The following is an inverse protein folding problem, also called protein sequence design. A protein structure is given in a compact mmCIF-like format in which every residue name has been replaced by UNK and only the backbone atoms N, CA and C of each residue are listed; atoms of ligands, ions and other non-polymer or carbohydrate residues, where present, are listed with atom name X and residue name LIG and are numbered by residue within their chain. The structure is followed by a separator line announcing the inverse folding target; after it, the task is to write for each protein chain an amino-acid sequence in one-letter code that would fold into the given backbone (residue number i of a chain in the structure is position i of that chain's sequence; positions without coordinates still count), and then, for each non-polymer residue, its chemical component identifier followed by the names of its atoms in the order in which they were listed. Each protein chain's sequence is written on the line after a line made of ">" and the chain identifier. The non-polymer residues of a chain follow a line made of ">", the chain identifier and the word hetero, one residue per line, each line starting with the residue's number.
data_IF_643284196417
#
_entry.id   IF_643284196417
#
_cell.length_a   1.000
_cell.length_b   1.000
_cell.length_c   1.000
_cell.angle_alpha   90.00
_cell.angle_beta   90.00
_cell.angle_gamma   90.00
#
_symmetry.space_group_name_H-M   'P 1'
#
loop_
_entity.id
_entity.type
_entity.pdbx_description
1 polymer ?
#
# COMPACT_ATOMS: atom_id res chain seq x y z
N UNK A 1 -14.26 11.50 -7.65
CA UNK A 1 -13.78 12.67 -7.61
C UNK A 1 -14.71 13.59 -7.06
N UNK A 2 -15.70 13.74 -8.27
CA UNK A 2 -16.50 15.19 -7.88
C UNK A 2 -17.87 15.03 -6.52
N UNK A 3 -17.89 13.85 -6.63
CA UNK A 3 -18.65 13.80 -5.07
C UNK A 3 -17.57 14.29 -4.02
N UNK A 4 -15.93 13.78 -3.70
CA UNK A 4 -15.19 14.32 -2.95
C UNK A 4 -14.75 15.89 -3.04
N UNK A 5 -15.15 16.77 -4.12
CA UNK A 5 -15.06 18.08 -4.36
C UNK A 5 -15.96 18.89 -4.07
N UNK A 6 -17.45 18.36 -4.06
CA UNK A 6 -18.58 19.21 -3.60
C UNK A 6 -18.56 19.51 -2.11
N UNK A 7 -17.85 18.19 -1.22
CA UNK A 7 -18.00 18.12 0.20
C UNK A 7 -16.50 19.04 0.86
N UNK A 8 -15.21 19.00 0.40
CA UNK A 8 -13.89 18.99 0.78
C UNK A 8 -13.59 20.52 0.06
N UNK A 9 -14.65 21.54 -0.06
CA UNK A 9 -14.09 22.49 -0.78
C UNK A 9 -13.11 23.74 0.49
N UNK A 10 -12.90 23.11 1.88
CA UNK A 10 -11.63 23.77 2.47
C UNK A 10 -10.69 22.80 2.30
N UNK A 11 -10.32 21.84 1.94
CA UNK A 11 -9.66 20.19 1.92
C UNK A 11 -9.23 20.12 0.85
N UNK A 12 -9.21 21.44 -0.44
CA UNK A 12 -8.75 21.09 -1.46
C UNK A 12 -7.72 20.78 -2.25
N UNK A 13 -6.70 21.48 -1.06
CA UNK A 13 -5.15 20.52 -1.25
C UNK A 13 -5.22 19.37 -0.99
N UNK A 14 -5.73 18.52 0.05
CA UNK A 14 -6.02 16.99 -0.02
C UNK A 14 -6.38 16.27 -1.46
N UNK A 15 -7.19 17.07 -1.71
CA UNK A 15 -7.75 16.18 -2.82
C UNK A 15 -6.91 16.08 -4.24
N UNK A 16 -6.68 17.71 -4.10
CA UNK A 16 -5.39 17.88 -5.11
C UNK A 16 -4.21 16.91 -5.17
N UNK A 17 -3.95 16.55 -4.09
CA UNK A 17 -2.94 15.74 -3.84
C UNK A 17 -3.00 14.34 -4.56
N UNK A 18 -3.92 13.53 -3.90
CA UNK A 18 -4.85 12.39 -4.39
C UNK A 18 -4.75 12.52 -6.23
N UNK A 19 -5.27 13.69 -6.83
CA UNK A 19 -5.37 13.49 -8.15
C UNK A 19 -3.79 13.56 -8.77
N UNK A 20 -3.07 14.16 -8.26
CA UNK A 20 -2.20 14.71 -9.08
C UNK A 20 -1.34 13.14 -8.62
N UNK A 21 -1.52 12.35 -7.76
CA UNK A 21 -0.91 11.07 -7.29
C UNK A 21 -1.34 9.88 -8.34
N UNK A 22 -2.73 9.94 -8.78
CA UNK A 22 -3.53 9.16 -9.48
C UNK A 22 -2.69 9.38 -11.04
N UNK A 23 -2.64 10.38 -11.41
CA UNK A 23 -1.76 11.19 -12.69
C UNK A 23 -0.43 10.60 -12.64
N UNK A 24 0.05 10.86 -11.83
CA UNK A 24 1.58 10.25 -11.99
C UNK A 24 1.50 8.65 -12.11
N UNK A 25 0.66 7.73 -11.36
CA UNK A 25 0.74 6.34 -11.63
C UNK A 25 0.23 5.87 -12.95
N UNK A 26 -0.80 6.78 -13.31
CA UNK A 26 -1.12 6.47 -14.72
C UNK A 26 -0.02 7.07 -16.03
N UNK A 27 0.58 7.72 -15.70
CA UNK A 27 1.39 8.23 -16.51
C UNK A 27 2.60 7.43 -16.70
N UNK A 28 3.32 6.90 -15.22
CA UNK A 28 4.03 5.57 -15.09
C UNK A 28 3.87 4.70 -15.61
N UNK A 29 2.46 4.64 -15.86
CA UNK A 29 2.12 3.28 -16.35
C UNK A 29 2.32 3.07 -17.63
N UNK A 30 1.56 4.25 -18.42
CA UNK A 30 1.45 4.00 -19.80
C UNK A 30 2.92 4.26 -20.35
N UNK A 31 4.16 4.54 -20.13
CA UNK A 31 5.16 5.04 -20.38
C UNK A 31 6.02 3.79 -20.05
N UNK A 32 5.55 2.65 -18.82
CA UNK A 32 6.33 1.22 -18.54
C UNK A 32 7.48 1.55 -17.89
N UNK A 33 7.21 2.53 -16.87
CA UNK A 33 8.37 2.54 -15.94
C UNK A 33 7.82 2.09 -14.63
N UNK A 34 8.78 0.93 -14.56
CA UNK A 34 8.19 0.43 -13.11
C UNK A 34 8.73 1.04 -11.71
N UNK A 35 9.99 1.95 -11.99
CA UNK A 35 10.59 2.82 -11.32
C UNK A 35 9.85 3.81 -10.42
N UNK A 36 9.30 4.87 -11.75
CA UNK A 36 8.41 5.78 -11.42
C UNK A 36 6.85 5.04 -10.72
N UNK A 37 6.70 3.79 -11.36
CA UNK A 37 5.23 3.30 -10.74
C UNK A 37 5.28 3.26 -9.58
N UNK A 38 5.99 2.64 -9.27
CA UNK A 38 6.38 2.39 -7.24
C UNK A 38 6.18 3.62 -6.53
N UNK A 39 7.06 4.31 -7.02
CA UNK A 39 6.87 6.11 -6.28
C UNK A 39 5.42 6.51 -6.43
N UNK A 40 4.60 6.72 -7.55
CA UNK A 40 3.47 7.37 -7.74
C UNK A 40 2.59 6.12 -6.71
N UNK A 41 2.47 5.20 -6.82
CA UNK A 41 1.96 4.22 -5.85
C UNK A 41 1.67 4.68 -4.71
N UNK A 42 2.91 5.00 -3.87
CA UNK A 42 3.20 5.04 -3.06
C UNK A 42 2.43 6.26 -2.52
N UNK A 43 3.29 7.24 -2.96
CA UNK A 43 2.44 8.46 -3.04
C UNK A 43 0.62 8.35 -3.20
N UNK A 44 -0.12 7.76 -3.95
CA UNK A 44 -1.21 7.92 -4.33
C UNK A 44 -1.52 6.93 -2.47
N UNK A 45 -1.17 5.59 -2.07
CA UNK A 45 -1.52 5.30 -0.98
C UNK A 45 -1.76 6.46 0.10
N UNK A 46 -0.80 7.19 0.37
CA UNK A 46 -0.48 7.84 1.71
C UNK A 46 -1.59 9.11 0.83
N UNK A 47 -1.93 9.66 0.26
CA UNK A 47 -2.67 10.67 -0.33
C UNK A 47 -4.13 9.73 0.05
N UNK A 48 -4.38 9.04 0.18
CA UNK A 48 -5.22 7.87 -0.05
C UNK A 48 -6.24 7.60 1.42
N UNK A 49 -4.82 7.46 2.12
CA UNK A 49 -4.62 7.72 3.68
C UNK A 49 -5.72 8.42 4.27
N UNK A 50 -4.92 9.75 4.02
CA UNK A 50 -5.35 11.05 4.60
C UNK A 50 -6.72 11.68 3.81
N UNK A 51 -7.23 11.25 2.72
CA UNK A 51 -8.69 11.05 2.27
C UNK A 51 -9.23 10.71 3.16
N UNK A 52 -9.45 8.96 3.37
CA UNK A 52 -10.09 8.57 4.44
C UNK A 52 -9.91 8.87 6.07
N UNK A 53 -9.15 9.48 6.65
CA UNK A 53 -8.82 10.23 7.32
C UNK A 53 -9.91 11.46 7.59
N UNK A 54 -10.11 12.12 6.49
CA UNK A 54 -10.67 13.03 6.94
C UNK A 54 -12.05 13.02 6.70
N UNK A 55 -12.29 11.86 5.57
CA UNK A 55 -13.78 11.15 5.54
C UNK A 55 -14.50 10.80 6.66
N UNK A 56 -13.84 10.54 7.63
CA UNK A 56 -14.54 10.22 9.30
C UNK A 56 -15.12 12.01 9.72
N UNK A 57 -14.36 12.90 9.63
CA UNK A 57 -15.01 13.93 10.40
C UNK A 57 -16.55 14.89 9.18
N UNK A 58 -16.79 13.87 8.34
CA UNK A 58 -17.57 14.71 6.95
C UNK A 58 -18.57 13.19 6.84
N UNK A 59 -19.58 12.79 7.97
CA UNK A 59 -20.30 11.40 7.50
C UNK A 59 -21.42 11.70 6.39
N UNK A 60 -21.73 12.51 5.56
CA UNK A 60 -22.55 13.08 4.46
C UNK A 60 -21.25 11.98 3.60
N UNK A 61 -20.07 12.54 3.30
CA UNK A 61 -19.29 11.57 2.51
C UNK A 61 -18.62 10.76 2.63
N UNK A 62 -18.61 10.04 4.02
CA UNK A 62 -18.89 8.29 4.46
C UNK A 62 -20.25 7.69 4.39
N UNK A 63 -21.43 8.67 4.01
CA UNK A 63 -22.23 7.68 3.81
C UNK A 63 -22.55 7.87 1.95
N UNK A 64 -21.71 8.49 1.34
CA UNK A 64 -22.05 8.67 0.09
C UNK A 64 -21.63 7.12 -0.85
N UNK A 65 -22.60 6.02 -1.35
CA UNK A 65 -22.62 5.07 -1.85
C UNK A 65 -21.08 4.85 -2.63
N UNK A 66 -20.79 5.88 -3.67
CA UNK A 66 -19.71 5.64 -4.46
C UNK A 66 -18.23 6.05 -4.00
N UNK A 67 -18.25 6.71 -2.55
CA UNK A 67 -17.26 6.65 -2.04
C UNK A 67 -17.05 5.41 -1.18
N UNK A 68 -17.90 4.70 -0.60
CA UNK A 68 -18.10 3.97 0.27
C UNK A 68 -17.32 2.30 -0.66
N UNK A 69 -18.07 2.61 -2.37
CA UNK A 69 -16.83 1.33 -3.21
C UNK A 69 -15.82 1.73 -3.48
N UNK A 70 -15.84 2.97 -3.44
CA UNK A 70 -13.79 3.56 -3.90
C UNK A 70 -13.27 2.87 -2.51
N UNK A 71 -13.46 2.89 -0.97
CA UNK A 71 -12.59 2.39 0.42
C UNK A 71 -13.09 1.21 -0.17
N UNK A 72 -13.73 0.37 -0.56
CA UNK A 72 -14.17 -1.54 0.08
C UNK A 72 -12.86 -1.70 -1.20
N UNK A 73 -13.04 -0.89 -2.08
CA UNK A 73 -11.70 -1.51 -3.53
C UNK A 73 -10.68 -1.51 -3.25
N UNK A 74 -10.01 -0.19 -1.98
CA UNK A 74 -8.66 0.24 -1.91
C UNK A 74 -8.52 -0.87 -0.85
N UNK A 75 -9.51 -1.12 0.15
CA UNK A 75 -9.26 -1.93 1.26
C UNK A 75 -8.80 -3.16 0.88
N UNK A 76 -10.07 -4.03 -0.22
CA UNK A 76 -9.76 -5.29 -0.96
C UNK A 76 -8.24 -4.98 -1.58
N UNK A 77 -7.78 -4.13 -2.32
CA UNK A 77 -6.35 -4.18 -2.60
C UNK A 77 -4.73 -4.46 -1.74
N UNK A 78 -5.35 -3.24 -0.68
CA UNK A 78 -4.30 -3.60 0.10
C UNK A 78 -4.40 -4.68 0.96
N UNK A 79 -5.64 -5.23 1.33
CA UNK A 79 -5.35 -6.61 1.78
C UNK A 79 -4.97 -7.72 1.00
N UNK A 80 -5.08 -8.26 -0.42
CA UNK A 80 -4.26 -8.53 -1.73
C UNK A 80 -2.99 -8.32 -1.78
N UNK A 81 -2.25 -7.04 -0.98
CA UNK A 81 -0.90 -6.87 -1.29
C UNK A 81 -0.25 -7.32 0.12
N UNK A 82 -1.15 -7.09 1.15
CA UNK A 82 -0.95 -7.82 2.54
C UNK A 82 -0.59 -9.55 2.37
N UNK A 83 -1.61 -9.41 1.62
CA UNK A 83 -1.69 -11.71 1.83
C UNK A 83 0.12 -11.81 0.50
N UNK A 84 0.16 -10.98 -0.55
CA UNK A 84 1.63 -11.35 -1.35
C UNK A 84 2.75 -10.96 -0.87
N UNK A 85 2.55 -9.70 0.28
CA UNK A 85 3.85 -9.71 1.44
C UNK A 85 4.00 -10.83 2.35
N UNK A 86 2.86 -11.77 3.17
CA UNK A 86 3.21 -12.18 3.75
C UNK A 86 3.65 -13.31 3.29
N UNK A 87 2.94 -14.17 1.95
CA UNK A 87 3.54 -15.29 1.27
C UNK A 87 5.33 -15.72 0.41
N UNK A 88 5.44 -13.86 0.46
CA UNK A 88 6.90 -13.74 0.04
C UNK A 88 7.65 -13.76 1.03
N UNK A 89 7.31 -13.45 2.37
CA UNK A 89 8.30 -13.31 3.53
C UNK A 89 8.29 -15.10 4.19
N UNK A 90 7.01 -15.94 3.88
CA UNK A 90 7.12 -17.42 4.07
C UNK A 90 7.98 -17.99 3.55
N UNK A 91 7.96 -17.73 1.70
CA UNK A 91 8.81 -18.39 1.07
C UNK A 91 10.24 -18.22 1.00
N UNK A 92 10.85 -16.53 1.64
CA UNK A 92 12.18 -16.74 1.82
C UNK A 92 12.22 -17.25 3.40
N UNK A 93 11.51 -17.36 4.14
CA UNK A 93 11.65 -17.85 5.62
C UNK A 93 11.79 -19.24 5.55
N UNK A 94 11.14 -19.90 5.17
CA UNK A 94 11.44 -21.54 3.80
C UNK A 94 12.45 -22.14 3.57
N UNK A 95 12.96 -21.20 2.28
CA UNK A 95 14.38 -20.89 2.03
C UNK A 95 15.49 -21.18 2.83
N UNK A 96 15.54 -20.24 3.42
CA UNK A 96 16.72 -19.70 4.79
C UNK A 96 16.74 -20.90 5.80
N UNK A 97 15.68 -21.18 6.07
CA UNK A 97 15.72 -22.30 7.14
C UNK A 97 15.90 -23.52 6.32
N UNK A 98 15.59 -23.65 5.00
CA UNK A 98 16.21 -24.91 4.60
C UNK A 98 17.65 -25.12 4.27
N UNK A 99 18.01 -24.13 3.52
CA UNK A 99 19.73 -24.34 3.42
C UNK A 99 20.51 -24.09 4.59
N UNK A 100 20.13 -23.84 6.03
CA UNK A 100 20.63 -24.39 6.99
C UNK A 100 20.71 -25.69 7.68
N UNK A 101 19.46 -26.83 6.77
CA UNK A 101 19.21 -27.90 7.87
C UNK A 101 20.03 -28.92 7.01
N UNK A 102 20.75 -30.05 7.82
CA UNK A 102 20.75 -31.15 7.25
C UNK A 102 19.78 -31.80 6.57
N UNK A 103 19.42 -31.98 5.13
CA UNK A 103 20.89 -32.76 4.27
C UNK A 103 20.69 -31.62 3.31
N UNK A 104 19.62 -30.36 3.42
CA UNK A 104 19.70 -29.63 2.00
C UNK A 104 20.76 -28.37 2.39
N UNK A 105 21.61 -28.49 3.40
CA UNK A 105 23.03 -27.54 3.36
C UNK A 105 23.75 -28.10 2.79
N UNK A 106 24.66 -29.18 2.18
CA UNK A 106 24.40 -30.09 1.44
C UNK A 106 24.64 -29.48 -0.15
N UNK A 107 23.31 -29.59 0.02
CA UNK A 107 22.61 -29.62 -1.63
C UNK A 107 23.15 -28.01 -1.88
N UNK A 108 22.70 -27.19 -0.97
CA UNK A 108 22.72 -25.63 -1.04
C UNK A 108 23.81 -25.07 -1.18
N UNK A 109 25.22 -25.16 -0.37
CA UNK A 109 26.37 -25.13 -0.85
C UNK A 109 27.05 -25.64 -2.35
N UNK A 110 26.68 -26.91 -2.73
CA UNK A 110 27.10 -27.68 -3.94
C UNK A 110 26.01 -27.11 -5.68
N UNK A 111 25.06 -26.49 -5.27
CA UNK A 111 24.13 -25.70 -6.22
C UNK A 111 23.85 -24.02 -5.89
N UNK A 112 24.66 -23.79 -5.06
CA UNK A 112 24.67 -22.26 -4.95
C UNK A 112 23.64 -21.44 -4.53
N UNK A 113 22.78 -22.08 -3.57
CA UNK A 113 21.54 -21.54 -3.15
C UNK A 113 22.23 -20.54 -1.97
N UNK A 114 21.62 -18.89 -2.16
CA UNK A 114 21.65 -18.33 -0.73
C UNK A 114 20.75 -17.95 -0.15
N UNK A 115 20.58 -17.64 1.14
CA UNK A 115 19.91 -16.59 1.81
C UNK A 115 19.19 -15.44 0.89
N UNK A 116 18.13 -15.46 0.75
CA UNK A 116 16.82 -14.27 0.35
C UNK A 116 16.90 -13.28 1.60
N UNK A 117 16.49 -11.96 1.69
CA UNK A 117 16.25 -10.89 2.25
C UNK A 117 14.99 -10.84 2.22
N UNK A 118 14.15 -10.51 3.62
CA UNK A 118 13.04 -10.38 3.85
C UNK A 118 12.53 -9.42 3.70
N UNK A 119 11.45 -9.56 3.10
CA UNK A 119 11.23 -8.07 2.77
C UNK A 119 10.64 -7.52 4.17
N UNK A 120 11.44 -6.21 4.22
CA UNK A 120 11.50 -5.29 5.82
C UNK A 120 10.28 -3.96 5.22
N UNK A 121 8.82 -4.01 5.91
CA UNK A 121 8.43 -2.55 5.88
C UNK A 121 8.75 -1.95 6.65
N UNK A 122 8.82 -0.56 7.09
CA UNK A 122 8.64 0.61 8.03
C UNK A 122 7.67 0.09 8.49
N UNK A 123 7.33 0.45 10.49
CA UNK A 123 6.00 0.26 10.69
C UNK A 123 5.16 1.16 10.43
N UNK A 124 5.28 2.42 9.99
CA UNK A 124 5.31 3.19 9.49
C UNK A 124 4.05 2.85 7.96
N UNK A 125 3.95 2.03 7.30
CA UNK A 125 3.71 1.39 6.36
C UNK A 125 2.60 0.28 6.63
N UNK A 126 3.09 -0.85 8.32
CA UNK A 126 2.39 -1.59 8.93
C UNK A 126 1.65 -1.27 9.90
N UNK A 127 1.37 0.35 9.73
CA UNK A 127 0.76 0.91 11.07
C UNK A 127 -0.78 0.81 10.66
N UNK A 128 -1.87 0.36 10.52
CA UNK A 128 -3.04 0.66 11.16
C UNK A 128 -3.03 2.29 11.60
N UNK A 129 -3.87 3.26 10.05
CA UNK A 129 -3.52 3.92 10.85
C UNK A 129 -4.45 4.58 12.02
N UNK A 130 -3.19 4.90 12.87
CA UNK A 130 -3.97 5.57 14.16
C UNK A 130 -4.42 6.71 14.04
N UNK A 131 -5.21 7.15 14.29
CA UNK A 131 -5.97 8.36 13.66
C UNK A 131 -6.37 9.29 15.31
N UNK A 132 -6.17 8.41 16.32
CA UNK A 132 -6.23 9.10 17.61
C UNK A 132 -5.42 10.85 17.81
N UNK A 133 -4.19 10.64 17.22
CA UNK A 133 -3.25 11.64 17.57
C UNK A 133 -3.70 12.84 16.58
N UNK A 134 -4.94 12.83 15.80
CA UNK A 134 -5.80 13.85 15.17
C UNK A 134 -6.63 14.40 15.15
N UNK A 135 -7.09 14.31 16.82
CA UNK A 135 -8.12 14.56 17.75
C UNK A 135 -7.76 15.16 18.49
N UNK A 136 -6.72 15.32 19.41
CA UNK A 136 -6.19 16.20 19.91
C UNK A 136 -6.19 17.78 20.11
#
# INVERSE_FOLDING_TARGET
>A
VETCKQYMQHERNTLEQVVNARNAVSSAREQGDLGALGQAETGLRAGLGRLFALAENYPELRANENFRHLQQRISGLETGIADRRELYNESVNLNNVRIEQFPDVLLAGAFGFQQAELLQFSEAERADVDLKPLFG
#
